data_IF_673721426972
#
_entry.id   IF_673721426972
#
_cell.length_a   1.000
_cell.length_b   1.000
_cell.length_c   1.000
_cell.angle_alpha   90.00
_cell.angle_beta   90.00
_cell.angle_gamma   90.00
#
_symmetry.space_group_name_H-M   'P 1'
#
loop_
_entity.id
_entity.type
_entity.pdbx_description
1 polymer ?
#
# COMPACT_ATOMS: atom_id res chain seq x y z
N UNK A 1 5.87 15.80 12.04
CA UNK A 1 5.35 16.97 11.66
C UNK A 1 5.68 16.01 10.00
N UNK A 2 5.16 14.98 9.54
CA UNK A 2 5.82 14.11 8.83
C UNK A 2 4.01 14.28 7.55
N UNK A 3 3.61 15.88 7.13
CA UNK A 3 2.70 15.61 5.91
C UNK A 3 2.88 14.64 4.90
N UNK A 4 1.96 13.73 5.36
CA UNK A 4 1.67 12.67 4.09
C UNK A 4 1.04 13.69 3.14
N UNK A 5 1.87 13.65 1.72
CA UNK A 5 1.11 14.48 0.82
C UNK A 5 0.52 13.66 -0.04
N UNK A 6 -0.71 13.99 0.04
CA UNK A 6 -1.60 13.50 -1.46
C UNK A 6 -1.04 14.50 -2.53
N UNK A 7 -0.61 13.65 -3.78
CA UNK A 7 -0.14 14.09 -4.83
C UNK A 7 -1.78 14.59 -5.49
N UNK A 8 -2.37 15.04 -5.89
CA UNK A 8 -3.29 15.52 -6.22
C UNK A 8 -3.15 15.76 -7.82
N UNK A 9 -3.41 14.91 -8.41
CA UNK A 9 -4.05 14.80 -10.19
C UNK A 9 -4.78 15.74 -10.46
N UNK A 10 -4.50 16.54 -11.36
CA UNK A 10 -5.35 17.99 -12.13
C UNK A 10 -6.36 17.10 -12.59
N UNK A 11 -7.62 17.73 -12.70
CA UNK A 11 -9.02 17.25 -13.02
C UNK A 11 -9.20 17.28 -15.02
N UNK A 12 -9.84 15.79 -15.09
CA UNK A 12 -10.89 15.33 -16.18
C UNK A 12 -11.35 14.77 -16.16
N UNK A 13 -12.40 14.42 -16.50
CA UNK A 13 -13.57 13.21 -16.47
C UNK A 13 -13.59 11.90 -16.42
N UNK A 14 -12.40 11.18 -15.88
CA UNK A 14 -13.12 9.95 -15.88
C UNK A 14 -12.50 9.37 -14.61
N UNK A 15 -12.69 8.29 -14.19
CA UNK A 15 -12.35 7.92 -12.75
C UNK A 15 -11.64 8.29 -11.73
N UNK A 16 -11.29 9.00 -11.11
CA UNK A 16 -10.09 10.28 -10.68
C UNK A 16 -9.56 9.72 -9.27
N UNK A 17 -8.20 9.56 -9.55
CA UNK A 17 -7.43 8.15 -8.56
C UNK A 17 -6.68 9.55 -7.98
N UNK A 18 -6.59 9.29 -6.37
CA UNK A 18 -5.76 9.58 -5.55
C UNK A 18 -5.01 9.39 -4.78
N UNK A 19 -3.51 9.17 -5.11
CA UNK A 19 -2.08 8.41 -4.33
C UNK A 19 -1.87 9.14 -3.26
N UNK A 20 -1.90 8.42 -2.32
CA UNK A 20 -1.37 8.58 -0.92
C UNK A 20 -0.38 7.76 -0.47
N UNK A 21 0.75 8.96 -0.62
CA UNK A 21 2.04 8.31 -0.27
C UNK A 21 2.59 8.02 1.17
N UNK A 22 3.08 7.05 1.90
CA UNK A 22 3.72 6.94 2.83
C UNK A 22 2.46 7.56 3.98
N UNK A 23 2.13 6.74 4.71
CA UNK A 23 1.15 6.08 5.56
C UNK A 23 2.07 5.51 7.32
N UNK A 24 2.74 5.58 6.68
CA UNK A 24 4.00 5.46 7.89
C UNK A 24 5.33 5.44 8.41
N UNK A 25 6.20 5.77 8.14
CA UNK A 25 7.16 5.74 8.98
C UNK A 25 7.92 6.68 10.16
N UNK A 26 7.57 6.33 11.04
CA UNK A 26 7.94 6.90 11.99
C UNK A 26 8.82 6.00 12.86
N UNK A 27 10.08 5.55 12.91
CA UNK A 27 10.86 4.54 13.82
C UNK A 27 11.69 5.35 15.02
N UNK A 28 11.29 4.26 15.95
CA UNK A 28 11.05 4.31 17.47
C UNK A 28 12.77 4.42 18.57
N UNK A 29 12.75 5.06 19.27
CA UNK A 29 11.57 4.48 20.65
C UNK A 29 11.28 5.20 21.75
N UNK A 30 10.58 5.56 22.54
CA UNK A 30 10.19 5.74 24.01
C UNK A 30 9.98 7.05 24.44
N UNK A 31 8.45 7.61 24.22
CA UNK A 31 8.20 8.57 25.40
C UNK A 31 6.48 8.47 25.37
N UNK A 32 6.09 7.97 26.36
CA UNK A 32 4.91 8.18 27.08
C UNK A 32 3.90 8.79 26.77
N UNK A 33 2.89 7.99 26.38
CA UNK A 33 1.52 8.40 25.66
C UNK A 33 1.13 9.89 25.10
N UNK A 34 1.91 10.14 24.38
CA UNK A 34 1.52 11.89 24.08
C UNK A 34 0.63 11.35 22.70
N UNK A 35 -0.95 11.56 22.74
CA UNK A 35 -2.01 11.88 22.05
C UNK A 35 -1.37 12.33 20.51
N UNK A 36 -1.69 11.19 19.61
CA UNK A 36 -0.92 11.04 18.38
C UNK A 36 -2.37 11.86 17.79
N UNK A 37 -1.29 12.84 16.91
CA UNK A 37 -2.18 14.23 16.12
C UNK A 37 -3.27 13.43 15.66
N UNK A 38 -4.56 14.64 15.35
CA UNK A 38 -5.55 13.52 14.36
C UNK A 38 -5.14 13.27 13.00
N UNK A 39 -5.52 12.41 12.30
CA UNK A 39 -4.80 12.54 11.12
C UNK A 39 -5.83 13.34 10.26
N UNK A 40 -4.96 13.98 9.45
CA UNK A 40 -5.52 15.06 8.54
C UNK A 40 -5.20 14.79 7.11
N UNK A 41 -6.03 14.60 6.55
CA UNK A 41 -6.22 14.41 5.00
C UNK A 41 -5.63 15.91 4.30
N UNK A 42 -4.74 15.93 3.29
CA UNK A 42 -4.57 17.51 2.36
C UNK A 42 -5.22 16.53 1.72
N UNK A 43 -5.83 17.74 0.63
CA UNK A 43 -6.46 17.23 -0.79
C UNK A 43 -7.77 16.86 -0.69
N UNK A 44 -8.58 16.84 -2.25
CA UNK A 44 -9.54 16.51 -2.22
C UNK A 44 -10.07 14.94 -2.69
N UNK A 45 -10.62 14.27 -2.02
CA UNK A 45 -10.64 12.39 -2.05
C UNK A 45 -12.40 12.32 -2.28
N UNK A 46 -13.19 13.52 -2.56
CA UNK A 46 -14.50 12.90 -2.47
C UNK A 46 -15.17 12.35 -3.53
N UNK A 47 -15.25 10.96 -3.80
CA UNK A 47 -16.12 10.62 -5.03
C UNK A 47 -15.22 9.69 -5.78
N UNK A 48 -13.93 10.22 -5.44
CA UNK A 48 -12.33 9.58 -6.02
C UNK A 48 -11.75 7.88 -5.22
N UNK A 49 -11.16 7.54 -5.60
CA UNK A 49 -10.35 6.02 -5.56
C UNK A 49 -9.18 6.90 -4.44
N UNK A 50 -8.84 6.17 -3.43
CA UNK A 50 -7.85 6.40 -2.57
C UNK A 50 -7.13 5.08 -2.59
N UNK A 51 -5.91 5.78 -2.92
CA UNK A 51 -4.78 4.72 -3.24
C UNK A 51 -3.73 4.62 -2.36
N UNK A 52 -3.72 4.36 -0.84
CA UNK A 52 -2.41 4.68 -0.13
C UNK A 52 -1.45 3.20 -0.66
N UNK A 53 0.20 3.86 -0.56
CA UNK A 53 1.07 3.71 -1.09
C UNK A 53 2.25 3.20 -0.20
N UNK A 54 2.88 2.20 0.18
CA UNK A 54 3.94 2.17 1.20
C UNK A 54 4.82 1.29 0.82
N UNK A 55 6.10 0.94 1.31
CA UNK A 55 7.14 -0.22 1.01
C UNK A 55 7.32 -1.27 1.54
N UNK A 56 6.22 -1.28 2.82
CA UNK A 56 5.78 -2.27 3.55
C UNK A 56 4.51 -2.67 4.58
N UNK A 57 4.05 -3.19 4.57
CA UNK A 57 2.82 -3.55 5.62
C UNK A 57 3.14 -4.48 6.77
N UNK A 58 3.01 -4.16 7.73
CA UNK A 58 3.12 -4.98 8.91
C UNK A 58 2.44 -4.74 10.30
N UNK A 59 2.37 -3.31 10.66
CA UNK A 59 1.22 -3.33 11.65
C UNK A 59 -0.04 -2.50 10.67
N UNK A 60 -0.78 -2.90 10.97
CA UNK A 60 -2.24 -2.35 10.07
C UNK A 60 -3.33 -0.97 10.82
N UNK A 61 -2.89 -1.04 11.81
CA UNK A 61 -3.44 0.36 12.60
C UNK A 61 -3.86 1.54 11.80
N UNK A 62 -2.88 1.68 11.73
CA UNK A 62 -2.08 3.30 10.73
C UNK A 62 -2.94 3.31 9.49
N UNK A 63 -3.29 2.04 8.56
CA UNK A 63 -4.20 1.95 7.42
C UNK A 63 -5.26 1.95 7.48
N UNK A 64 -5.63 0.96 8.69
CA UNK A 64 -7.65 1.15 9.37
C UNK A 64 -7.58 2.62 9.36
N UNK A 65 -6.97 3.11 10.20
CA UNK A 65 -7.32 4.56 10.81
C UNK A 65 -7.00 5.74 9.79
N UNK A 66 -6.34 5.46 8.71
CA UNK A 66 -6.25 6.28 7.19
C UNK A 66 -7.67 5.76 6.72
N UNK A 67 -8.23 4.81 6.52
CA UNK A 67 -9.13 4.32 5.86
C UNK A 67 -10.50 4.68 6.25
N UNK A 68 -10.33 5.10 7.55
CA UNK A 68 -11.87 5.63 8.35
C UNK A 68 -11.77 6.90 8.05
N UNK A 69 -10.80 7.79 7.78
CA UNK A 69 -10.80 9.43 7.84
C UNK A 69 -10.88 9.28 6.23
N UNK A 70 -10.03 8.80 5.55
CA UNK A 70 -10.16 8.81 3.77
C UNK A 70 -12.15 8.62 3.76
N UNK A 71 -12.91 7.36 4.42
CA UNK A 71 -14.10 6.97 3.85
C UNK A 71 -15.61 8.62 4.29
N UNK A 72 -14.69 8.87 5.38
CA UNK A 72 -15.79 9.97 6.20
C UNK A 72 -15.59 10.99 5.15
N UNK A 73 -14.18 11.65 4.44
CA UNK A 73 -14.19 12.21 3.25
C UNK A 73 -14.84 12.29 1.98
N UNK A 74 -15.56 11.08 1.81
CA UNK A 74 -15.93 10.55 0.83
C UNK A 74 -15.25 10.05 0.05
N UNK A 75 -14.29 9.28 0.27
CA UNK A 75 -13.82 8.17 -0.88
C UNK A 75 -14.62 7.44 -1.33
N UNK A 76 -14.55 6.77 -2.37
CA UNK A 76 -15.45 5.88 -3.32
C UNK A 76 -14.39 4.40 -2.92
N UNK A 77 -13.58 4.46 -2.82
CA UNK A 77 -12.76 3.07 -2.59
C UNK A 77 -11.51 3.19 -2.22
N UNK A 78 -10.94 2.56 -1.25
CA UNK A 78 -9.73 2.42 -1.19
C UNK A 78 -8.68 1.42 -0.47
N UNK A 79 -7.68 1.77 -1.81
CA UNK A 79 -6.54 0.56 -1.90
C UNK A 79 -5.73 0.85 -1.22
N UNK A 80 -4.87 -0.28 -0.22
CA UNK A 80 -3.85 -0.38 -0.16
C UNK A 80 -2.12 -1.36 -1.32
N UNK A 81 -1.46 -0.35 -1.47
CA UNK A 81 -0.40 -1.43 -2.27
C UNK A 81 0.98 -1.13 -1.26
N UNK A 82 1.43 -2.03 -0.88
CA UNK A 82 3.08 -2.51 -0.90
C UNK A 82 3.75 -3.46 -1.07
N UNK A 83 4.98 -3.03 -1.16
CA UNK A 83 6.09 -4.10 -1.35
C UNK A 83 6.02 -5.53 -0.67
N UNK A 84 6.07 -5.35 0.55
CA UNK A 84 6.34 -6.24 1.35
C UNK A 84 5.19 -6.58 2.30
N UNK A 85 4.27 -7.55 2.35
CA UNK A 85 3.46 -7.87 2.88
C UNK A 85 3.45 -8.88 4.19
N UNK A 86 4.10 -7.81 5.15
CA UNK A 86 4.73 -8.88 6.46
C UNK A 86 3.33 -9.51 7.02
N UNK A 87 2.21 -8.97 7.67
CA UNK A 87 0.77 -8.48 7.61
C UNK A 87 0.61 -9.52 8.87
N UNK A 88 1.59 -9.07 10.12
CA UNK A 88 1.84 -9.94 11.07
C UNK A 88 0.59 -9.81 12.56
N UNK A 89 0.87 -10.57 13.50
CA UNK A 89 -0.31 -10.77 14.10
C UNK A 89 -2.26 -10.45 13.59
N UNK A 90 -2.64 -9.70 14.22
CA UNK A 90 -4.15 -9.33 13.98
C UNK A 90 -4.43 -8.68 12.47
N UNK A 91 -3.40 -8.42 11.74
CA UNK A 91 -3.80 -7.27 10.67
C UNK A 91 -4.42 -8.10 9.71
N UNK A 92 -4.48 -9.49 9.23
CA UNK A 92 -5.90 -9.77 8.35
C UNK A 92 -6.87 -9.45 8.43
N UNK A 93 -7.28 -10.10 9.76
CA UNK A 93 -8.37 -9.86 10.81
C UNK A 93 -9.07 -8.13 10.75
N UNK A 94 -8.03 -7.07 11.29
CA UNK A 94 -8.53 -6.08 11.21
C UNK A 94 -8.14 -4.77 9.81
N UNK A 95 -8.04 -5.89 8.77
CA UNK A 95 -8.34 -5.55 6.98
C UNK A 95 -9.26 -5.57 6.84
N UNK A 96 -9.70 -7.21 7.36
CA UNK A 96 -11.33 -7.76 6.84
C UNK A 96 -12.26 -6.78 7.47
N UNK A 97 -12.19 -6.17 8.35
CA UNK A 97 -13.28 -5.63 9.57
C UNK A 97 -13.49 -4.19 8.77
N UNK A 98 -11.80 -3.89 8.66
CA UNK A 98 -11.62 -2.06 8.41
C UNK A 98 -12.90 -1.63 6.69
N UNK A 99 -12.42 -0.21 6.26
CA UNK A 99 -13.35 0.22 5.27
C UNK A 99 -12.16 0.15 4.37
N UNK A 100 -10.79 -0.84 4.60
CA UNK A 100 -10.46 -1.00 3.01
C UNK A 100 -10.65 -2.09 1.96
N UNK A 101 -10.60 -1.72 0.94
CA UNK A 101 -11.51 -2.41 -0.32
C UNK A 101 -10.52 -3.61 -0.16
N UNK A 102 -8.83 -3.52 -1.16
CA UNK A 102 -8.13 -4.73 -1.11
C UNK A 102 -6.83 -3.98 -0.46
N UNK A 103 -5.99 -4.93 -0.39
CA UNK A 103 -4.51 -4.75 0.46
C UNK A 103 -3.90 -5.81 -1.13
N UNK A 104 -2.89 -4.46 -1.68
CA UNK A 104 -1.89 -5.75 -2.63
C UNK A 104 -0.80 -5.66 -2.22
N UNK A 105 0.32 -6.40 -2.25
CA UNK A 105 1.06 -7.43 -1.62
C UNK A 105 2.15 -8.13 -2.53
N UNK A 106 3.26 -7.90 -3.16
CA UNK A 106 4.23 -8.86 -3.52
C UNK A 106 4.55 -10.12 -2.93
N UNK A 107 4.54 -11.33 -3.66
CA UNK A 107 4.88 -12.56 -2.89
C UNK A 107 7.04 -12.70 -2.22
N UNK A 108 7.05 -11.35 -1.85
CA UNK A 108 8.23 -11.01 -1.49
C UNK A 108 8.68 -11.84 0.09
N UNK A 109 7.34 -11.62 0.87
CA UNK A 109 7.19 -12.80 2.29
C UNK A 109 6.22 -13.12 1.87
N UNK A 110 6.23 -14.73 2.12
CA UNK A 110 5.30 -15.89 2.51
C UNK A 110 4.22 -15.17 3.39
N UNK A 111 2.59 -15.31 2.81
CA UNK A 111 2.00 -15.08 3.38
C UNK A 111 0.51 -15.47 3.10
N UNK A 112 0.76 -16.81 2.67
CA UNK A 112 -0.65 -17.93 2.48
C UNK A 112 -1.27 -17.61 3.58
N UNK A 113 -0.92 -18.17 4.93
CA UNK A 113 -2.24 -18.00 6.17
C UNK A 113 -3.17 -16.86 6.11
N UNK A 114 -2.41 -15.39 5.82
CA UNK A 114 -3.34 -14.29 5.99
C UNK A 114 -4.03 -14.42 4.96
N UNK A 115 -4.09 -14.98 3.73
CA UNK A 115 -4.64 -14.83 2.71
C UNK A 115 -6.03 -15.80 3.06
N UNK A 116 -6.17 -16.79 3.72
CA UNK A 116 -7.01 -17.85 4.10
C UNK A 116 -7.20 -16.99 5.48
N UNK A 117 -7.10 -16.38 5.90
CA UNK A 117 -7.86 -15.20 6.58
C UNK A 117 -8.31 -14.26 6.57
N UNK A 118 -8.09 -13.35 5.54
CA UNK A 118 -8.43 -12.04 4.85
C UNK A 118 -8.49 -12.29 3.63
N UNK A 119 -9.95 -12.50 2.67
CA UNK A 119 -10.16 -12.27 1.36
C UNK A 119 -10.13 -11.00 0.27
N UNK A 120 -9.21 -10.32 1.41
CA UNK A 120 -9.07 -8.25 0.34
C UNK A 120 -7.29 -8.39 0.49
N UNK A 121 -6.97 -9.30 0.46
CA UNK A 121 -5.49 -9.96 0.36
C UNK A 121 -5.29 -9.72 -0.99
N UNK A 122 -4.45 -9.46 -1.88
CA UNK A 122 -4.07 -9.89 -3.68
C UNK A 122 -2.60 -10.19 -3.60
N UNK A 123 -1.94 -10.81 -3.98
CA UNK A 123 -0.50 -11.17 -4.23
C UNK A 123 -0.18 -10.77 -5.72
N UNK A 124 0.45 -9.93 -5.92
CA UNK A 124 1.53 -9.88 -7.55
C UNK A 124 2.24 -10.59 -7.22
N UNK A 125 2.51 -11.72 -7.78
CA UNK A 125 3.94 -12.43 -8.19
C UNK A 125 5.11 -11.35 -9.00
N UNK A 126 6.22 -11.07 -7.86
CA UNK A 126 7.71 -10.88 -9.15
C UNK A 126 8.30 -11.74 -9.13
N UNK A 127 7.94 -13.08 -9.05
CA UNK A 127 9.53 -14.47 -9.90
C UNK A 127 9.83 -14.03 -10.70
N UNK A 128 8.94 -13.55 -11.89
CA UNK A 128 9.40 -13.22 -13.28
C UNK A 128 10.90 -11.94 -13.12
N UNK A 129 10.59 -11.14 -12.28
CA UNK A 129 11.30 -9.89 -12.02
C UNK A 129 12.49 -10.55 -11.29
N UNK A 130 12.35 -11.36 -10.55
CA UNK A 130 14.00 -11.94 -9.84
C UNK A 130 14.57 -12.77 -10.72
N UNK A 131 13.99 -13.62 -11.37
CA UNK A 131 14.17 -14.37 -12.26
C UNK A 131 15.06 -14.16 -13.51
N UNK A 132 14.54 -12.41 -14.60
CA UNK A 132 15.16 -12.33 -15.26
C UNK A 132 16.41 -11.01 -14.69
N UNK A 133 16.21 -10.78 -13.17
CA UNK A 133 17.08 -10.18 -12.95
C UNK A 133 18.82 -10.78 -12.59
N UNK A 134 18.17 -12.37 -12.16
CA UNK A 134 19.26 -13.07 -12.28
C UNK A 134 20.39 -13.13 -13.71
N UNK A 135 18.88 -13.58 -14.64
CA UNK A 135 19.75 -13.98 -16.03
C UNK A 135 20.36 -12.93 -16.06
N UNK A 136 20.20 -11.35 -15.90
CA UNK A 136 20.84 -10.63 -16.61
C UNK A 136 22.07 -10.24 -16.07
N UNK A 137 22.43 -10.29 -14.74
CA UNK A 137 23.41 -10.06 -13.89
C UNK A 137 24.42 -11.19 -14.07
N UNK A 138 23.82 -12.73 -14.47
CA UNK A 138 24.72 -13.49 -14.83
C UNK A 138 25.01 -13.40 -16.22
N UNK A 139 24.81 -12.79 -17.29
CA UNK A 139 25.30 -12.54 -18.55
C UNK A 139 25.73 -11.28 -18.62
N UNK A 140 26.03 -10.61 -17.91
CA UNK A 140 26.41 -9.07 -17.71
C UNK A 140 26.07 -7.95 -18.52
N UNK A 141 24.19 -8.35 -18.77
CA UNK A 141 23.37 -7.40 -19.36
C UNK A 141 22.84 -6.20 -18.74
N UNK A 142 21.95 -4.82 -19.01
CA UNK A 142 22.10 -4.00 -18.38
C UNK A 142 20.91 -4.24 -18.05
N UNK A 143 20.99 -3.83 -16.57
CA UNK A 143 19.31 -3.62 -15.78
C UNK A 143 18.67 -2.91 -15.80
N UNK A 144 18.86 -1.78 -16.67
CA UNK A 144 17.88 -0.49 -16.50
C UNK A 144 16.40 -1.19 -17.45
N UNK A 145 16.35 -2.51 -18.37
CA UNK A 145 15.26 -2.99 -18.94
C UNK A 145 14.27 -3.16 -18.24
N UNK A 146 14.28 -3.80 -16.95
CA UNK A 146 13.55 -4.17 -15.66
C UNK A 146 12.58 -2.80 -15.40
N UNK A 147 13.22 -1.61 -15.34
CA UNK A 147 12.59 -0.54 -14.99
C UNK A 147 11.40 -0.31 -15.64
N UNK A 148 11.95 -0.53 -16.89
CA UNK A 148 10.66 -0.17 -18.46
C UNK A 148 10.05 -0.75 -18.60
N UNK A 149 9.97 -2.07 -18.98
CA UNK A 149 9.02 -2.94 -19.20
C UNK A 149 9.34 -4.20 -18.31
N UNK A 150 7.95 -4.03 -17.69
CA UNK A 150 7.71 -4.85 -16.56
C UNK A 150 6.26 -5.26 -17.43
N UNK A 151 6.41 -6.81 -18.02
CA UNK A 151 4.90 -7.56 -18.18
C UNK A 151 4.16 -7.75 -16.91
N UNK A 152 2.98 -7.60 -16.90
CA UNK A 152 1.95 -8.57 -16.29
C UNK A 152 1.67 -9.84 -16.42
N UNK A 153 1.89 -9.98 -17.51
CA UNK A 153 1.46 -11.25 -18.58
C UNK A 153 2.03 -12.66 -18.17
N UNK A 154 1.55 -12.77 -16.69
CA UNK A 154 1.87 -14.74 -16.25
C UNK A 154 0.96 -14.47 -14.53
#
# INVERSE_FOLDING_TARGET
MAAGGAVGGGGGGGESVVKIFDVGLDPMPTQAAKNKPPMTVVGDVGGRIAIMVDDMVDDVQQFVAAAEVLKERGAYKIYVLATHGLLSNDAPRLIEESHINEVVVTNTVPHEVQKMQCNKIKTIDISVLLAEAIRRIHNKESMSYLFRNVTLED
#
